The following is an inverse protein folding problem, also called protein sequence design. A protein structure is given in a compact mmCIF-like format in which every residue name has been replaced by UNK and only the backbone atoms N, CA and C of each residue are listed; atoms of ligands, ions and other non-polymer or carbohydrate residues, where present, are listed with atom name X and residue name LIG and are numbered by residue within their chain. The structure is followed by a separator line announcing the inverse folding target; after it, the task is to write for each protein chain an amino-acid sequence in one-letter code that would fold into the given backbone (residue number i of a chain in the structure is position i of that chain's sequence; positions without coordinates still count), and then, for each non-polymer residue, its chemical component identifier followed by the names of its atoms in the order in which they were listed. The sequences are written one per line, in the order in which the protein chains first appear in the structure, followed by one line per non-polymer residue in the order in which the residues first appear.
data_IF_937160768692
#
_entry.id   IF_937160768692
#
_cell.length_a   1.000
_cell.length_b   1.000
_cell.length_c   1.000
_cell.angle_alpha   90.00
_cell.angle_beta   90.00
_cell.angle_gamma   90.00
#
_symmetry.space_group_name_H-M   'P 1'
#
loop_
_entity.id
_entity.type
_entity.pdbx_description
1 polymer ?
#
# COMPACT_ATOMS: atom_id res chain seq x y z
N UNK A 1 24.75 -9.41 15.39
CA UNK A 1 25.61 -9.81 15.76
C UNK A 1 25.30 -8.84 17.34
N UNK A 2 25.62 -10.32 18.63
CA UNK A 2 25.42 -9.19 20.09
C UNK A 2 23.92 -7.91 20.14
N UNK A 3 22.80 -8.62 19.49
CA UNK A 3 22.03 -7.68 19.59
C UNK A 3 21.47 -6.83 18.29
N UNK A 4 22.48 -7.17 17.49
CA UNK A 4 22.61 -5.56 16.42
C UNK A 4 22.48 -6.44 14.65
N UNK A 5 21.54 -6.41 14.21
CA UNK A 5 21.07 -6.65 12.69
C UNK A 5 22.16 -5.88 11.97
N UNK A 6 23.01 -6.60 11.01
CA UNK A 6 23.92 -5.29 9.75
C UNK A 6 23.11 -6.57 8.67
N UNK A 7 22.72 -6.05 7.55
CA UNK A 7 22.00 -6.38 6.28
C UNK A 7 23.68 -5.73 5.04
N UNK A 8 24.01 -6.80 4.57
CA UNK A 8 24.79 -5.81 3.24
C UNK A 8 24.22 -6.38 2.21
N UNK A 9 23.91 -5.57 0.88
CA UNK A 9 23.58 -6.07 -0.26
C UNK A 9 25.28 -6.64 -0.85
N UNK A 10 25.09 -7.52 -2.04
CA UNK A 10 25.80 -8.31 -3.12
C UNK A 10 27.09 -6.98 -3.43
N UNK A 11 25.92 -5.86 -4.01
CA UNK A 11 26.88 -5.06 -4.54
C UNK A 11 27.57 -4.18 -3.74
N UNK A 12 27.33 -4.19 -1.76
CA UNK A 12 27.88 -3.22 -1.27
C UNK A 12 28.73 -4.31 -0.62
N UNK A 13 28.69 -5.60 -0.97
CA UNK A 13 30.13 -6.48 -0.46
C UNK A 13 31.14 -6.22 -1.48
N UNK A 14 30.71 -6.16 -2.86
CA UNK A 14 31.84 -6.21 -3.82
C UNK A 14 32.62 -4.96 -3.70
N UNK A 15 31.87 -3.78 -2.95
CA UNK A 15 32.40 -2.38 -3.12
C UNK A 15 33.71 -2.40 -1.32
N UNK A 16 33.13 -3.52 -0.98
CA UNK A 16 33.83 -3.41 0.87
C UNK A 16 35.63 -2.74 0.80
N UNK A 17 35.83 -2.12 1.68
CA UNK A 17 37.34 -2.25 1.67
C UNK A 17 38.61 -3.01 1.83
N UNK A 18 39.86 -3.50 0.87
CA UNK A 18 40.00 -4.46 1.49
C UNK A 18 41.33 -4.16 2.93
N UNK A 19 41.19 -5.81 3.30
CA UNK A 19 41.35 -6.26 4.64
C UNK A 19 42.21 -7.14 4.51
N UNK A 20 43.72 -7.26 5.19
CA UNK A 20 44.83 -7.49 4.94
C UNK A 20 44.63 -9.20 5.44
N UNK A 21 44.77 -10.26 4.12
CA UNK A 21 44.54 -12.07 4.07
C UNK A 21 43.15 -12.08 3.71
N UNK A 22 42.58 -11.55 3.83
CA UNK A 22 40.70 -11.26 3.70
C UNK A 22 39.81 -10.82 1.72
N UNK A 23 40.70 -9.83 1.39
CA UNK A 23 40.66 -9.23 0.09
C UNK A 23 39.56 -8.15 1.04
N UNK A 24 38.22 -8.16 -0.16
CA UNK A 24 37.32 -7.09 -0.16
C UNK A 24 36.27 -8.09 1.32
N UNK A 25 36.18 -7.65 2.31
CA UNK A 25 35.67 -8.12 3.10
C UNK A 25 35.20 -7.27 4.43
N UNK A 26 34.44 -7.37 5.76
CA UNK A 26 33.51 -7.24 6.67
C UNK A 26 34.56 -8.17 7.37
N UNK A 27 35.10 -7.82 9.13
CA UNK A 27 35.36 -8.32 9.71
C UNK A 27 34.40 -8.34 10.92
N UNK A 28 33.89 -9.02 11.63
CA UNK A 28 32.92 -8.21 12.92
C UNK A 28 33.42 -9.15 14.20
N UNK A 29 34.20 -8.47 15.42
CA UNK A 29 34.17 -9.87 16.70
C UNK A 29 32.81 -9.99 16.95
N UNK A 30 32.20 -10.88 17.26
CA UNK A 30 30.93 -11.25 18.32
C UNK A 30 30.91 -12.05 19.22
N UNK A 31 30.78 -11.19 20.35
CA UNK A 31 31.29 -12.03 21.72
C UNK A 31 30.21 -12.55 22.66
N UNK A 32 29.50 -12.83 22.09
CA UNK A 32 28.00 -13.82 22.89
C UNK A 32 27.09 -14.29 22.24
N UNK A 33 26.28 -13.38 21.42
CA UNK A 33 25.18 -14.49 20.32
C UNK A 33 25.49 -13.81 18.97
N UNK A 34 25.08 -14.68 17.72
CA UNK A 34 25.23 -13.77 16.55
C UNK A 34 24.69 -15.14 15.55
N UNK A 35 24.70 -14.82 14.38
CA UNK A 35 24.60 -15.69 13.53
C UNK A 35 25.25 -15.07 11.98
N UNK A 36 25.22 -15.44 10.73
CA UNK A 36 25.60 -15.01 9.68
C UNK A 36 25.59 -16.01 8.68
N UNK A 37 24.73 -15.24 7.42
CA UNK A 37 24.84 -16.16 6.23
C UNK A 37 23.83 -15.33 5.14
N UNK A 38 23.48 -16.15 3.75
CA UNK A 38 22.94 -15.56 2.87
C UNK A 38 21.47 -15.90 3.09
N UNK A 39 20.76 -14.60 2.41
CA UNK A 39 18.84 -14.36 2.59
C UNK A 39 18.64 -14.04 1.24
N UNK A 40 17.60 -14.76 0.65
CA UNK A 40 16.62 -14.37 -0.31
C UNK A 40 15.76 -13.90 0.02
N UNK A 41 14.56 -13.73 -0.69
CA UNK A 41 13.30 -13.34 -0.40
C UNK A 41 12.66 -14.25 0.82
N UNK A 42 12.54 -15.56 0.62
CA UNK A 42 11.90 -16.47 0.45
C UNK A 42 13.06 -17.83 1.36
N UNK A 43 13.93 -17.88 1.14
CA UNK A 43 15.07 -18.95 1.34
C UNK A 43 16.83 -18.05 2.16
N UNK A 44 16.82 -18.94 2.91
CA UNK A 44 18.09 -18.53 3.53
C UNK A 44 18.93 -19.76 3.80
N UNK A 45 20.26 -19.17 3.84
CA UNK A 45 21.51 -20.63 4.53
C UNK A 45 22.25 -19.65 5.49
N UNK A 46 21.83 -20.17 6.77
CA UNK A 46 22.53 -18.91 8.25
C UNK A 46 23.63 -20.03 8.88
N UNK A 47 24.59 -19.93 9.46
CA UNK A 47 25.66 -20.56 10.19
C UNK A 47 25.20 -19.84 11.74
N UNK A 48 25.09 -20.58 12.67
CA UNK A 48 24.96 -19.90 14.04
C UNK A 48 25.56 -20.68 15.17
N UNK A 49 27.23 -20.26 15.31
CA UNK A 49 27.49 -20.80 16.58
C UNK A 49 26.38 -21.25 17.63
N UNK A 50 26.80 -22.11 18.42
CA UNK A 50 26.15 -22.20 20.02
C UNK A 50 26.19 -20.67 20.53
N UNK A 51 24.81 -20.63 21.24
CA UNK A 51 24.81 -19.64 21.87
C UNK A 51 25.70 -18.93 23.18
N UNK A 52 26.29 -18.11 23.48
CA UNK A 52 27.26 -17.82 24.25
C UNK A 52 28.05 -18.09 23.89
N UNK A 53 28.75 -18.60 22.31
CA UNK A 53 29.95 -18.44 21.91
C UNK A 53 30.69 -17.84 21.35
N UNK A 54 31.55 -17.12 21.91
CA UNK A 54 32.04 -15.61 20.57
C UNK A 54 33.32 -16.54 19.30
N UNK A 55 33.09 -15.72 18.19
CA UNK A 55 33.76 -15.90 17.30
C UNK A 55 33.65 -14.68 15.92
N UNK A 56 34.39 -14.80 15.21
CA UNK A 56 35.13 -13.37 14.18
C UNK A 56 33.65 -13.91 13.05
N UNK A 57 32.78 -12.96 12.67
CA UNK A 57 31.75 -13.05 11.09
C UNK A 57 33.06 -12.66 10.33
N UNK A 58 33.09 -13.01 9.15
CA UNK A 58 33.62 -12.22 8.29
C UNK A 58 32.62 -12.78 7.06
N UNK A 59 32.62 -11.23 5.91
CA UNK A 59 31.62 -11.57 4.77
C UNK A 59 32.52 -10.87 3.70
N UNK A 60 32.97 -11.59 2.73
CA UNK A 60 33.94 -11.53 2.01
C UNK A 60 33.33 -11.71 0.46
N UNK A 61 34.27 -10.85 -0.60
CA UNK A 61 33.86 -11.12 -1.77
C UNK A 61 35.40 -11.52 -2.37
N UNK A 62 35.36 -12.64 -2.99
CA UNK A 62 36.06 -13.03 -3.83
C UNK A 62 36.70 -12.86 -5.79
N UNK A 63 37.22 -11.19 -5.48
CA UNK A 63 37.14 -11.10 -6.74
C UNK A 63 37.37 -11.84 -8.10
N UNK A 64 38.61 -12.67 -7.87
CA UNK A 64 39.33 -13.83 -9.24
C UNK A 64 38.16 -15.02 -9.46
N UNK A 65 37.22 -15.22 -8.17
CA UNK A 65 36.45 -16.49 -8.89
C UNK A 65 34.84 -16.07 -9.00
N UNK A 66 34.29 -14.62 -8.49
CA UNK A 66 33.15 -14.18 -8.36
C UNK A 66 32.21 -14.75 -7.59
N UNK A 67 33.01 -14.80 -6.22
CA UNK A 67 32.22 -15.27 -5.19
C UNK A 67 31.70 -14.64 -3.36
N UNK A 68 30.75 -14.91 -3.48
CA UNK A 68 30.42 -14.29 -2.05
C UNK A 68 30.84 -15.56 -0.98
N UNK A 69 31.04 -15.23 0.39
CA UNK A 69 31.65 -16.02 1.08
C UNK A 69 31.25 -15.45 2.26
N UNK A 70 30.71 -16.49 3.20
CA UNK A 70 30.54 -15.77 4.46
C UNK A 70 30.94 -17.30 5.88
N UNK A 71 31.90 -16.42 6.72
CA UNK A 71 32.19 -17.25 7.77
C UNK A 71 32.40 -16.74 9.02
N UNK A 72 32.22 -17.81 9.77
CA UNK A 72 32.49 -17.70 11.24
C UNK A 72 33.41 -18.54 11.90
N UNK A 73 34.46 -17.81 12.37
CA UNK A 73 35.69 -18.15 12.49
C UNK A 73 35.77 -18.26 14.39
N UNK A 74 35.87 -19.46 14.97
CA UNK A 74 36.44 -19.68 16.30
C UNK A 74 37.65 -19.33 16.69
N UNK A 75 38.00 -18.52 18.32
CA UNK A 75 39.10 -18.10 18.71
C UNK A 75 39.95 -19.75 18.96
N UNK A 76 41.28 -19.42 18.46
CA UNK A 76 42.36 -20.71 18.75
C UNK A 76 42.42 -21.13 20.00
N UNK A 77 42.24 -22.57 20.01
CA UNK A 77 42.18 -23.20 21.48
C UNK A 77 43.36 -23.99 21.63
N UNK A 78 44.09 -23.93 22.55
CA UNK A 78 45.25 -24.60 22.96
C UNK A 78 44.58 -26.16 23.13
N UNK A 79 45.19 -27.30 23.07
CA UNK A 79 44.13 -28.75 23.41
C UNK A 79 45.21 -29.35 23.48
N UNK A 80 45.40 -29.90 24.84
CA UNK A 80 46.73 -30.34 25.73
C UNK A 80 46.02 -31.80 25.38
N UNK A 81 47.51 -32.84 25.59
CA UNK A 81 47.61 -34.08 24.99
C UNK A 81 46.60 -34.37 25.74
N UNK A 82 45.86 -35.62 25.07
CA UNK A 82 44.87 -36.61 26.06
C UNK A 82 43.89 -35.86 26.41
N UNK A 83 43.74 -34.44 26.33
CA UNK A 83 42.03 -33.65 26.33
C UNK A 83 41.03 -33.40 25.29
N UNK A 84 40.02 -33.40 25.16
CA UNK A 84 39.46 -33.19 24.09
C UNK A 84 38.57 -31.56 24.23
N UNK A 85 38.37 -30.89 22.83
CA UNK A 85 37.56 -29.35 22.88
C UNK A 85 36.59 -29.73 21.84
N UNK A 86 35.27 -28.93 21.92
CA UNK A 86 34.38 -29.24 21.11
C UNK A 86 34.04 -27.73 20.76
N UNK A 87 33.72 -27.91 19.74
CA UNK A 87 32.84 -26.47 19.21
C UNK A 87 31.68 -26.80 18.26
N UNK A 88 30.72 -26.03 18.94
CA UNK A 88 29.20 -26.59 18.68
C UNK A 88 28.32 -25.47 17.76
N UNK A 89 28.18 -25.70 16.34
CA UNK A 89 26.98 -24.78 15.27
C UNK A 89 25.63 -25.31 14.98
N UNK A 90 24.79 -24.32 14.38
CA UNK A 90 23.60 -25.06 13.80
C UNK A 90 23.98 -24.30 12.57
N UNK A 91 23.66 -25.00 11.38
CA UNK A 91 23.56 -24.66 10.02
C UNK A 91 21.79 -24.46 9.50
N UNK A 92 21.58 -23.74 9.28
CA UNK A 92 20.19 -23.39 8.63
C UNK A 92 20.01 -23.24 7.35
N UNK A 93 19.09 -23.98 6.35
CA UNK A 93 19.61 -24.25 4.85
C UNK A 93 17.96 -24.25 4.58
N UNK A 94 17.03 -23.58 4.27
CA UNK A 94 15.98 -23.91 4.28
C UNK A 94 14.79 -22.69 4.00
N UNK A 95 13.56 -22.44 3.96
CA UNK A 95 12.69 -21.67 3.51
C UNK A 95 12.39 -20.98 5.23
N UNK A 96 12.45 -18.99 4.71
CA UNK A 96 12.26 -18.62 5.95
C UNK A 96 10.45 -18.75 6.70
N UNK A 97 10.22 -20.25 6.97
CA UNK A 97 9.06 -20.20 7.70
C UNK A 97 8.92 -19.64 9.18
N UNK A 98 8.56 -18.53 9.18
CA UNK A 98 8.44 -18.35 10.75
C UNK A 98 8.14 -19.58 12.02
N UNK A 99 7.23 -20.20 11.67
CA UNK A 99 7.41 -21.19 13.17
C UNK A 99 8.23 -22.15 13.41
N UNK A 100 8.79 -22.00 12.10
CA UNK A 100 10.72 -22.73 12.39
C UNK A 100 11.38 -21.91 13.12
N UNK A 101 11.61 -20.57 11.54
CA UNK A 101 12.34 -19.48 12.71
C UNK A 101 12.10 -18.75 13.95
N UNK A 102 11.24 -19.18 14.54
CA UNK A 102 10.41 -18.83 15.73
C UNK A 102 11.22 -19.73 16.91
N UNK A 103 10.62 -20.86 16.17
CA UNK A 103 11.59 -22.34 17.05
C UNK A 103 12.68 -22.50 17.41
N UNK A 104 13.79 -21.81 16.62
CA UNK A 104 14.84 -22.12 16.62
C UNK A 104 15.31 -21.20 17.27
N UNK A 105 14.96 -19.69 17.57
CA UNK A 105 15.20 -18.70 18.66
C UNK A 105 14.61 -19.07 19.99
N UNK A 106 13.87 -19.71 20.21
CA UNK A 106 13.64 -20.51 21.26
C UNK A 106 14.58 -21.36 21.92
N UNK A 107 15.00 -22.74 21.02
CA UNK A 107 15.60 -23.74 21.48
C UNK A 107 16.21 -24.15 19.78
N UNK A 108 17.59 -23.37 19.93
CA UNK A 108 18.45 -23.79 20.58
C UNK A 108 18.91 -22.48 21.81
N UNK A 109 18.03 -21.15 21.32
CA UNK A 109 18.09 -19.77 21.68
C UNK A 109 19.43 -18.91 20.78
N UNK A 110 18.69 -18.96 19.34
CA UNK A 110 19.57 -18.05 18.62
C UNK A 110 18.76 -16.85 18.25
N UNK A 111 19.42 -15.93 19.34
CA UNK A 111 19.08 -14.60 19.30
C UNK A 111 18.72 -13.37 18.07
N UNK A 112 17.64 -13.28 17.77
CA UNK A 112 17.18 -12.23 16.79
C UNK A 112 16.97 -12.88 15.68
N UNK A 113 16.82 -14.31 15.29
CA UNK A 113 16.85 -15.19 14.11
C UNK A 113 15.42 -15.19 13.65
N UNK A 114 14.37 -14.85 14.69
CA UNK A 114 13.28 -14.02 13.21
C UNK A 114 13.42 -12.66 12.93
N UNK A 115 14.59 -11.99 13.05
CA UNK A 115 15.00 -10.52 12.04
C UNK A 115 15.64 -10.95 10.90
N UNK A 116 16.05 -12.35 10.49
CA UNK A 116 16.50 -13.16 9.28
C UNK A 116 15.08 -12.36 8.27
N UNK A 117 14.13 -12.21 8.61
CA UNK A 117 12.94 -12.19 7.98
C UNK A 117 12.90 -10.10 7.89
N UNK A 118 12.81 -9.94 6.37
CA UNK A 118 12.98 -8.41 6.44
C UNK A 118 11.76 -7.79 7.11
N UNK A 119 11.16 -7.30 7.88
CA UNK A 119 10.17 -6.80 8.60
C UNK A 119 10.05 -5.01 7.97
N UNK A 120 11.09 -4.44 7.23
CA UNK A 120 10.98 -3.48 7.22
C UNK A 120 10.59 -2.09 7.90
N UNK A 121 11.02 -1.21 7.22
CA UNK A 121 11.63 0.03 8.52
C UNK A 121 9.73 0.39 9.53
N UNK A 122 8.73 -0.33 9.09
CA UNK A 122 7.93 -0.03 9.81
C UNK A 122 8.07 -1.50 10.46
N UNK A 123 8.43 -2.49 11.27
CA UNK A 123 8.88 -3.55 11.78
C UNK A 123 7.66 -3.58 13.09
N UNK A 124 7.68 -2.41 13.80
CA UNK A 124 7.38 -2.36 14.66
C UNK A 124 5.39 -2.51 14.78
N UNK A 125 4.86 -1.90 12.91
CA UNK A 125 3.94 -2.61 12.82
C UNK A 125 3.67 -3.87 11.79
N UNK A 126 4.76 -4.30 11.17
CA UNK A 126 4.85 -5.47 10.63
C UNK A 126 4.61 -6.70 11.58
N UNK A 127 5.49 -6.78 12.36
CA UNK A 127 5.42 -7.83 12.88
C UNK A 127 4.09 -8.17 13.53
N UNK A 128 3.45 -7.09 14.34
CA UNK A 128 1.97 -7.69 15.16
C UNK A 128 1.21 -7.64 14.05
N UNK A 129 1.19 -7.13 12.92
CA UNK A 129 -0.22 -7.22 11.70
C UNK A 129 0.50 -9.00 11.20
N UNK A 130 1.50 -9.50 11.14
CA UNK A 130 2.16 -10.60 10.80
C UNK A 130 1.49 -11.86 11.42
N UNK A 131 1.79 -11.37 12.65
CA UNK A 131 1.27 -12.35 13.72
C UNK A 131 -0.01 -12.76 13.88
N UNK A 132 -1.05 -11.48 13.69
CA UNK A 132 -2.47 -11.50 13.68
C UNK A 132 -2.97 -11.91 12.49
N UNK A 133 -2.41 -11.83 11.28
CA UNK A 133 -2.72 -12.57 9.71
C UNK A 133 -2.43 -14.36 10.32
N UNK A 134 -1.16 -14.74 11.16
CA UNK A 134 -0.71 -15.86 11.29
C UNK A 134 -1.95 -16.60 11.82
N UNK A 135 -2.22 -15.91 13.28
CA UNK A 135 -3.94 -16.43 14.03
C UNK A 135 -4.77 -16.15 13.05
N UNK A 136 -5.16 -15.79 12.92
CA UNK A 136 -6.23 -15.43 11.89
C UNK A 136 -6.31 -16.57 10.48
N UNK A 137 -5.13 -16.90 10.19
CA UNK A 137 -5.06 -18.30 9.49
C UNK A 137 -5.10 -19.35 9.99
N UNK A 138 -4.33 -19.89 10.76
CA UNK A 138 -4.83 -20.89 11.85
C UNK A 138 -6.47 -21.47 12.20
N UNK A 139 -6.90 -20.03 12.79
CA UNK A 139 -8.45 -20.05 12.63
C UNK A 139 -9.49 -20.00 12.15
N UNK A 140 -9.29 -19.58 10.66
CA UNK A 140 -10.07 -19.30 9.34
C UNK A 140 -9.76 -20.71 8.12
N UNK A 141 -8.76 -20.95 8.48
CA UNK A 141 -8.00 -21.73 7.19
C UNK A 141 -7.78 -20.84 5.97
N UNK A 142 -8.26 -20.24 5.42
CA UNK A 142 -7.69 -19.42 4.30
C UNK A 142 -7.27 -18.44 4.01
N UNK A 143 -6.20 -18.14 3.66
CA UNK A 143 -5.38 -16.58 3.38
C UNK A 143 -6.32 -15.56 2.93
N UNK A 144 -6.61 -15.65 2.11
CA UNK A 144 -7.31 -14.65 1.53
C UNK A 144 -8.70 -14.23 2.21
N UNK A 145 -9.62 -14.77 2.83
CA UNK A 145 -10.46 -14.94 4.17
C UNK A 145 -9.51 -14.02 5.31
N UNK A 146 -8.70 -14.85 5.68
CA UNK A 146 -7.45 -13.79 6.83
C UNK A 146 -7.15 -12.85 6.36
N UNK A 147 -7.14 -12.47 5.23
CA UNK A 147 -6.36 -10.81 4.80
C UNK A 147 -7.80 -9.62 5.53
N UNK A 148 -9.04 -10.44 4.74
CA UNK A 148 -10.06 -9.73 4.54
C UNK A 148 -10.30 -9.35 6.44
N UNK A 149 -10.25 -10.35 7.23
CA UNK A 149 -10.56 -10.77 8.79
C UNK A 149 -9.65 -9.64 8.98
N UNK A 150 -8.54 -9.29 8.91
CA UNK A 150 -7.52 -8.84 9.53
C UNK A 150 -7.56 -7.13 9.26
N UNK A 151 -8.29 -6.92 7.87
CA UNK A 151 -8.61 -5.36 7.58
C UNK A 151 -9.76 -4.88 8.32
N UNK A 152 -10.51 -6.00 8.72
CA UNK A 152 -11.79 -5.49 9.36
C UNK A 152 -11.75 -5.51 10.89
N UNK A 153 -10.40 -5.70 10.88
CA UNK A 153 -9.75 -5.72 12.78
C UNK A 153 -8.75 -4.19 12.83
N UNK A 154 -8.14 -3.75 11.59
CA UNK A 154 -7.15 -2.93 11.80
C UNK A 154 -8.44 -1.47 11.47
N UNK A 155 -9.30 -1.53 10.61
CA UNK A 155 -9.97 -1.02 10.57
C UNK A 155 -11.15 -0.33 11.40
N UNK A 156 -11.26 -1.80 12.38
CA UNK A 156 -11.92 -1.34 14.09
C UNK A 156 -11.12 -0.89 14.74
N UNK A 157 -9.71 -1.11 15.26
CA UNK A 157 -8.93 0.09 15.95
C UNK A 157 -8.57 1.20 15.74
N UNK A 158 -8.46 1.38 14.11
CA UNK A 158 -8.38 3.32 13.65
C UNK A 158 -10.42 3.20 13.69
N UNK A 159 -11.23 3.20 14.44
CA UNK A 159 -12.34 3.23 13.91
C UNK A 159 -12.83 4.71 14.94
N UNK A 160 -12.30 4.75 16.25
CA UNK A 160 -12.63 6.42 16.95
C UNK A 160 -12.19 7.41 15.91
N UNK A 161 -10.75 7.31 15.70
CA UNK A 161 -9.84 8.43 14.92
C UNK A 161 -10.64 8.86 13.92
N UNK A 162 -10.80 7.84 12.41
CA UNK A 162 -12.08 7.68 11.29
C UNK A 162 -13.09 8.36 11.86
N UNK A 163 -13.73 7.92 12.96
CA UNK A 163 -14.95 8.53 13.00
C UNK A 163 -14.98 10.22 12.93
N UNK A 164 -13.94 10.53 14.09
CA UNK A 164 -14.06 12.24 13.77
C UNK A 164 -13.48 12.99 12.33
N UNK A 165 -12.66 12.11 11.93
CA UNK A 165 -12.64 12.55 10.58
C UNK A 165 -13.35 12.48 9.40
N UNK A 166 -14.58 11.18 9.69
CA UNK A 166 -15.89 11.73 8.89
C UNK A 166 -16.48 12.64 9.73
N UNK A 167 -17.06 12.84 10.39
CA UNK A 167 -17.69 14.32 11.12
C UNK A 167 -17.28 15.13 10.65
N UNK A 168 -15.80 15.21 10.55
CA UNK A 168 -15.44 16.65 10.38
C UNK A 168 -15.37 16.71 8.51
N UNK A 169 -15.28 15.89 7.90
CA UNK A 169 -15.90 15.83 6.39
C UNK A 169 -17.18 16.09 6.28
N UNK A 170 -18.25 15.59 6.81
CA UNK A 170 -19.44 15.85 7.03
C UNK A 170 -20.31 17.31 6.83
N UNK A 171 -19.34 18.17 7.95
CA UNK A 171 -19.55 19.39 8.15
C UNK A 171 -19.03 20.70 7.33
N UNK A 172 -17.58 20.02 6.43
CA UNK A 172 -16.75 20.53 5.06
C UNK A 172 -17.74 20.61 4.13
N UNK A 173 -18.74 19.56 3.81
CA UNK A 173 -19.58 19.11 2.67
C UNK A 173 -20.72 20.13 3.01
N UNK A 174 -21.34 20.64 4.53
CA UNK A 174 -22.27 21.62 4.31
C UNK A 174 -21.83 23.02 4.38
N UNK A 175 -20.87 22.93 4.11
CA UNK A 175 -20.07 24.34 3.68
C UNK A 175 -19.63 24.87 2.02
N UNK A 176 -19.79 23.87 1.93
CA UNK A 176 -19.60 23.67 -0.25
C UNK A 176 -20.44 25.14 -0.57
N UNK A 177 -21.87 25.22 -0.60
CA UNK A 177 -22.39 25.76 -0.98
C UNK A 177 -21.70 27.56 -0.33
N UNK A 178 -21.39 28.04 0.79
CA UNK A 178 -20.58 28.88 1.15
C UNK A 178 -19.76 28.96 0.03
N UNK A 179 -18.65 28.18 0.34
CA UNK A 179 -17.33 27.88 -0.50
C UNK A 179 -17.74 28.37 -2.35
N UNK A 180 -18.59 27.98 -2.42
CA UNK A 180 -19.24 28.61 -4.00
C UNK A 180 -19.73 30.03 -4.21
N UNK A 181 -20.47 30.44 -3.02
CA UNK A 181 -20.42 31.55 -3.10
C UNK A 181 -19.19 32.81 -2.59
N UNK A 182 -18.18 31.98 -2.25
CA UNK A 182 -16.99 32.69 -1.99
C UNK A 182 -16.35 32.77 -3.18
N UNK A 183 -16.26 32.35 -3.93
CA UNK A 183 -15.47 31.71 -5.31
C UNK A 183 -16.42 32.65 -6.05
N UNK A 184 -17.46 32.99 -6.42
CA UNK A 184 -18.25 33.89 -7.38
C UNK A 184 -17.88 35.59 -6.96
N UNK A 185 -18.18 35.27 -5.91
CA UNK A 185 -17.42 36.88 -5.33
C UNK A 185 -16.47 37.37 -5.35
N UNK A 186 -15.40 35.99 -5.37
CA UNK A 186 -13.64 36.53 -5.33
C UNK A 186 -12.80 36.37 -6.76
N UNK A 187 -13.80 35.67 -7.81
CA UNK A 187 -13.38 35.73 -8.89
C UNK A 187 -12.06 34.67 -8.97
N UNK A 188 -11.11 35.07 -9.62
CA UNK A 188 -10.09 34.19 -10.45
C UNK A 188 -8.58 34.61 -9.05
N UNK A 189 -8.66 35.62 -8.03
CA UNK A 189 -7.92 35.95 -7.15
C UNK A 189 -7.90 34.55 -5.98
N UNK A 190 -6.56 33.84 -6.37
CA UNK A 190 -6.52 32.28 -5.52
C UNK A 190 -6.15 32.60 -4.30
N UNK A 191 -5.34 33.92 -3.97
CA UNK A 191 -4.95 34.07 -2.66
C UNK A 191 -6.01 34.29 -2.01
N UNK A 192 -6.90 34.95 -2.42
CA UNK A 192 -7.77 35.59 -1.69
C UNK A 192 -8.95 34.82 -1.27
N UNK A 193 -9.76 34.05 -2.62
CA UNK A 193 -10.33 32.70 -2.20
C UNK A 193 -9.83 32.17 -1.05
N UNK A 194 -8.32 31.65 -1.04
CA UNK A 194 -7.78 30.52 0.25
C UNK A 194 -8.38 31.43 1.64
N UNK A 195 -7.55 32.50 1.62
CA UNK A 195 -7.96 33.21 2.70
C UNK A 195 -9.40 33.39 3.37
N UNK A 196 -10.29 33.47 2.50
CA UNK A 196 -11.69 33.80 3.23
C UNK A 196 -11.96 32.41 3.55
N UNK A 197 -11.61 31.09 2.46
CA UNK A 197 -12.38 29.96 3.00
C UNK A 197 -11.77 29.16 4.31
N UNK A 198 -10.39 29.95 4.37
CA UNK A 198 -9.64 29.50 5.84
C UNK A 198 -10.11 30.15 6.82
N UNK A 199 -10.95 31.27 6.90
CA UNK A 199 -11.37 32.09 7.58
C UNK A 199 -12.72 31.47 8.28
N UNK A 200 -13.32 31.03 7.04
CA UNK A 200 -15.28 30.08 7.27
C UNK A 200 -14.83 28.95 7.82
N UNK A 201 -13.48 28.30 7.78
CA UNK A 201 -13.28 27.05 8.26
C UNK A 201 -12.81 26.72 9.47
N UNK A 202 -12.24 28.38 10.06
CA UNK A 202 -12.13 28.45 11.48
C UNK A 202 -13.34 29.00 12.35
N UNK A 203 -13.82 30.44 11.34
CA UNK A 203 -15.44 30.40 11.75
C UNK A 203 -16.07 29.32 12.20
N UNK A 204 -16.78 28.02 11.47
CA UNK A 204 -17.27 27.09 11.53
C UNK A 204 -16.62 25.87 12.42
N UNK A 205 -15.59 26.48 12.93
CA UNK A 205 -14.53 25.39 13.55
C UNK A 205 -14.80 24.00 13.26
N UNK A 206 -14.19 24.12 12.09
CA UNK A 206 -14.02 22.48 11.23
C UNK A 206 -12.59 22.47 10.70
N UNK A 207 -11.90 21.22 11.11
CA UNK A 207 -10.30 21.41 10.42
C UNK A 207 -10.74 20.66 9.22
N UNK A 208 -10.16 21.23 8.22
CA UNK A 208 -9.82 20.60 6.74
C UNK A 208 -8.77 19.53 6.75
N UNK A 209 -7.65 19.87 7.61
CA UNK A 209 -6.59 18.49 7.66
C UNK A 209 -7.03 17.25 8.28
N UNK A 210 -8.53 16.97 9.13
CA UNK A 210 -8.98 16.01 9.61
C UNK A 210 -9.54 15.05 8.22
N UNK A 211 -9.78 15.82 6.97
CA UNK A 211 -9.88 15.34 5.84
C UNK A 211 -8.85 14.53 5.28
N UNK A 212 -7.96 14.09 5.61
CA UNK A 212 -6.59 13.72 4.94
C UNK A 212 -5.81 12.58 6.23
N UNK A 213 -6.81 13.00 7.40
CA UNK A 213 -6.22 11.79 8.24
C UNK A 213 -6.37 10.54 8.44
N UNK A 214 -7.17 9.80 7.54
CA UNK A 214 -7.38 8.49 7.18
C UNK A 214 -6.74 8.27 5.84
N UNK A 215 -5.71 9.07 4.93
CA UNK A 215 -4.68 9.06 4.54
C UNK A 215 -3.07 8.32 4.93
N UNK A 216 -3.46 9.62 5.51
CA UNK A 216 -2.11 9.36 6.70
C UNK A 216 -2.00 8.30 7.45
N UNK A 217 -2.83 8.18 8.02
CA UNK A 217 -2.75 6.64 8.76
C UNK A 217 -2.66 5.57 8.02
N UNK A 218 -3.49 5.51 6.87
CA UNK A 218 -3.17 4.37 5.66
C UNK A 218 -1.72 4.20 5.07
N UNK A 219 -1.51 5.34 5.02
CA UNK A 219 0.27 4.93 4.79
C UNK A 219 1.57 4.36 5.44
N UNK A 220 1.17 3.80 6.67
CA UNK A 220 2.29 3.26 7.66
C UNK A 220 1.30 1.45 7.23
N UNK A 221 0.23 1.60 7.81
CA UNK A 221 -0.33 0.02 7.67
C UNK A 221 -0.20 -0.45 6.19
N UNK A 222 0.18 0.26 5.21
CA UNK A 222 -0.19 -0.19 3.58
C UNK A 222 1.15 -0.70 3.67
N UNK A 223 2.19 0.14 3.93
CA UNK A 223 3.42 -0.29 3.71
C UNK A 223 3.79 -1.55 4.80
N UNK A 224 3.20 -1.82 6.03
CA UNK A 224 2.92 -2.63 6.61
C UNK A 224 2.72 -4.07 5.93
N UNK A 225 1.63 -3.85 5.46
CA UNK A 225 0.95 -5.24 5.15
C UNK A 225 1.52 -5.56 3.58
N UNK A 226 2.11 -4.72 3.33
CA UNK A 226 3.08 -4.64 1.55
C UNK A 226 4.12 -5.55 1.89
N UNK A 227 4.70 -5.55 3.37
CA UNK A 227 5.77 -5.99 3.73
C UNK A 227 5.28 -7.67 3.94
N UNK A 228 4.48 -7.57 4.96
CA UNK A 228 3.52 -9.03 5.41
C UNK A 228 3.25 -9.41 3.88
N UNK A 229 3.00 -8.96 3.25
CA UNK A 229 2.47 -10.01 2.01
C UNK A 229 4.01 -10.51 1.31
N UNK A 230 4.54 -9.62 0.78
CA UNK A 230 5.61 -9.79 0.44
C UNK A 230 6.64 -10.60 0.64
N UNK A 231 6.99 -11.00 1.95
CA UNK A 231 8.26 -11.82 2.86
C UNK A 231 6.99 -12.53 3.18
N UNK A 232 6.36 -12.89 3.58
CA UNK A 232 5.62 -14.21 4.17
C UNK A 232 5.54 -15.55 3.08
N UNK A 233 6.34 -16.46 3.51
CA UNK A 233 6.13 -17.75 2.10
C UNK A 233 4.95 -18.69 2.33
N UNK A 234 3.89 -17.95 3.59
CA UNK A 234 3.05 -18.95 3.49
C UNK A 234 1.61 -18.17 2.47
N UNK A 235 1.86 -16.76 1.99
CA UNK A 235 1.25 -16.47 0.93
C UNK A 235 1.36 -16.74 -0.32
N UNK A 236 2.51 -17.37 -0.47
CA UNK A 236 3.09 -18.32 -2.10
C UNK A 236 2.24 -19.08 -1.98
N UNK A 237 1.35 -20.02 -3.20
CA UNK A 237 0.61 -20.50 -3.85
C UNK A 237 -0.40 -20.96 -2.60
N UNK A 238 -0.71 -19.67 -1.84
CA UNK A 238 -2.50 -19.67 -1.03
C UNK A 238 -3.04 -19.64 -1.86
N UNK A 239 -3.98 -20.14 -1.93
CA UNK A 239 -6.07 -19.95 -3.02
C UNK A 239 -6.24 -19.01 -2.00
N UNK A 240 -7.43 -17.88 -2.72
CA UNK A 240 -8.45 -17.58 -2.44
C UNK A 240 -9.84 -17.93 -2.50
N UNK A 241 -10.31 -17.76 -3.78
CA UNK A 241 -11.43 -18.62 -4.16
C UNK A 241 -11.70 -18.57 -6.03
N UNK A 242 -11.83 -19.00 -7.02
CA UNK A 242 -11.66 -18.70 -8.03
C UNK A 242 -10.33 -19.29 -8.72
N UNK A 243 -10.31 -18.32 -9.37
CA UNK A 243 -9.13 -18.27 -10.07
C UNK A 243 -7.64 -17.86 -9.53
N UNK A 244 -7.92 -17.20 -8.33
CA UNK A 244 -7.23 -16.67 -7.39
C UNK A 244 -6.40 -17.95 -6.78
N UNK A 245 -5.30 -18.51 -6.94
CA UNK A 245 -4.53 -19.73 -7.01
C UNK A 245 -2.91 -18.94 -6.08
N UNK A 246 -2.81 -18.00 -6.01
CA UNK A 246 -1.35 -17.61 -5.49
C UNK A 246 -1.42 -15.92 -5.01
N UNK A 247 -2.36 -15.60 -3.60
CA UNK A 247 -2.18 -14.44 -2.59
C UNK A 247 -0.62 -13.25 -3.30
N UNK A 248 0.20 -14.39 -3.47
CA UNK A 248 1.71 -13.73 -3.54
C UNK A 248 2.09 -13.24 -4.53
N UNK A 249 1.46 -13.74 -5.74
CA UNK A 249 1.57 -13.15 -6.98
C UNK A 249 0.45 -12.62 -7.67
N UNK A 250 0.55 -11.70 -8.75
CA UNK A 250 -0.62 -11.15 -9.48
C UNK A 250 -1.60 -11.58 -10.07
N UNK A 251 -2.85 -11.23 -10.07
CA UNK A 251 -4.04 -11.56 -10.33
C UNK A 251 -3.80 -12.18 -12.14
N UNK A 252 -3.97 -13.42 -12.04
CA UNK A 252 -3.56 -14.10 -13.96
C UNK A 252 -4.73 -13.57 -14.52
N UNK A 253 -5.58 -12.92 -14.25
CA UNK A 253 -6.87 -13.04 -15.13
C UNK A 253 -6.56 -11.35 -15.96
N UNK A 254 -7.40 -11.43 -16.93
CA UNK A 254 -6.85 -10.53 -18.34
C UNK A 254 -8.75 -10.20 -18.93
N UNK A 255 -8.66 -8.64 -19.35
CA UNK A 255 -9.74 -8.05 -19.50
C UNK A 255 -9.54 -8.38 -21.21
N UNK A 256 -8.23 -8.80 -21.61
CA UNK A 256 -8.29 -9.09 -23.34
C UNK A 256 -8.69 -10.23 -23.78
N UNK A 257 -8.68 -11.65 -22.66
CA UNK A 257 -8.96 -12.79 -23.31
C UNK A 257 -10.38 -13.17 -22.37
N UNK A 258 -11.25 -12.13 -22.04
CA UNK A 258 -12.33 -11.95 -21.41
C UNK A 258 -12.49 -12.56 -20.36
N UNK A 259 -11.44 -12.77 -19.14
CA UNK A 259 -11.40 -13.15 -18.05
C UNK A 259 -11.09 -14.75 -18.53
N UNK A 260 -10.34 -15.43 -19.19
CA UNK A 260 -10.74 -16.69 -19.92
C UNK A 260 -11.63 -17.55 -20.95
N UNK A 261 -12.85 -16.68 -21.36
CA UNK A 261 -13.35 -16.74 -22.19
C UNK A 261 -13.27 -17.42 -23.35
N UNK A 262 -12.12 -16.37 -23.83
CA UNK A 262 -11.49 -16.28 -25.04
C UNK A 262 -10.44 -17.57 -24.78
N UNK A 263 -10.26 -18.04 -25.91
CA UNK A 263 -9.37 -19.61 -26.24
C UNK A 263 -7.91 -19.21 -26.54
N UNK A 264 -7.61 -18.05 -26.26
CA UNK A 264 -6.23 -17.45 -26.35
C UNK A 264 -5.63 -17.20 -24.68
N UNK A 265 -4.05 -17.04 -24.31
CA UNK A 265 -3.09 -16.90 -23.60
C UNK A 265 -3.13 -15.27 -23.36
N UNK A 266 -3.32 -14.95 -22.26
CA UNK A 266 -3.16 -13.34 -22.16
C UNK A 266 -1.31 -13.46 -22.51
N UNK A 267 -1.23 -12.21 -23.12
CA UNK A 267 -0.45 -11.72 -23.44
C UNK A 267 0.86 -11.59 -22.30
N UNK A 268 2.41 -11.75 -23.15
CA UNK A 268 3.59 -12.24 -21.72
C UNK A 268 3.87 -11.07 -21.42
N UNK A 269 3.93 -11.09 -19.97
CA UNK A 269 4.64 -10.28 -18.95
C UNK A 269 5.96 -9.43 -19.59
N UNK A 270 6.22 -8.44 -19.10
CA UNK A 270 6.58 -7.33 -19.55
C UNK A 270 6.56 -6.82 -21.03
N UNK A 271 5.23 -7.14 -21.79
CA UNK A 271 4.98 -6.72 -23.03
C UNK A 271 3.87 -5.37 -22.76
N UNK A 272 3.68 -4.25 -23.48
CA UNK A 272 2.99 -3.08 -23.35
C UNK A 272 1.42 -3.60 -23.39
N UNK A 273 1.09 -4.60 -23.90
CA UNK A 273 0.23 -5.07 -24.55
C UNK A 273 -0.13 -5.98 -22.80
N UNK A 274 0.59 -6.11 -22.40
CA UNK A 274 0.20 -6.80 -20.74
C UNK A 274 -0.29 -5.74 -20.05
N UNK A 275 0.42 -4.98 -20.12
CA UNK A 275 0.37 -3.65 -19.39
C UNK A 275 -1.14 -2.87 -19.68
N UNK A 276 -2.09 -3.11 -20.49
CA UNK A 276 -3.08 -2.68 -20.74
C UNK A 276 -4.03 -3.82 -20.80
N UNK A 277 -3.60 -5.36 -20.16
CA UNK A 277 -4.56 -6.06 -20.11
C UNK A 277 -4.55 -6.51 -18.97
N UNK A 278 -6.18 -5.60 -18.35
CA UNK A 278 -6.05 -5.25 -16.56
C UNK A 278 -6.73 -6.28 -15.83
N UNK A 279 -6.54 -6.97 -15.09
CA UNK A 279 -6.67 -8.06 -14.09
C UNK A 279 -8.25 -8.13 -13.57
N UNK A 280 -9.14 -8.80 -13.24
CA UNK A 280 -10.27 -8.51 -12.62
C UNK A 280 -10.19 -7.23 -11.35
N UNK A 281 -9.24 -8.12 -10.70
CA UNK A 281 -8.81 -7.57 -8.87
C UNK A 281 -8.98 -5.72 -9.44
N UNK A 282 -7.87 -5.61 -10.25
CA UNK A 282 -7.94 -4.31 -10.83
C UNK A 282 -9.16 -3.41 -10.97
N UNK A 283 -9.49 -3.80 -11.95
CA UNK A 283 -10.49 -3.65 -12.73
C UNK A 283 -11.68 -3.05 -11.18
N UNK A 284 -11.61 -4.10 -10.02
CA UNK A 284 -12.95 -3.83 -8.97
C UNK A 284 -12.27 -2.87 -7.82
N UNK A 285 -10.72 -2.79 -7.66
CA UNK A 285 -10.09 -2.28 -7.13
C UNK A 285 -10.10 -0.67 -7.66
N UNK A 286 -9.88 -0.41 -9.23
CA UNK A 286 -9.79 0.81 -9.49
C UNK A 286 -11.82 1.46 -8.72
N UNK A 287 -12.47 0.70 -9.25
CA UNK A 287 -14.20 1.02 -9.00
C UNK A 287 -14.57 1.18 -7.87
N UNK A 288 -14.30 0.52 -6.73
CA UNK A 288 -13.80 0.56 -5.29
C UNK A 288 -13.67 1.66 -4.89
N UNK A 289 -12.12 1.88 -5.64
CA UNK A 289 -11.76 3.89 -5.53
C UNK A 289 -12.83 4.66 -5.65
N UNK A 290 -13.11 4.44 -7.29
CA UNK A 290 -13.78 5.79 -7.51
C UNK A 290 -15.45 6.18 -7.02
N UNK A 291 -16.08 4.26 -6.62
CA UNK A 291 -16.96 4.77 -5.28
C UNK A 291 -16.59 5.60 -4.08
N UNK A 292 -15.87 5.31 -3.67
CA UNK A 292 -15.09 5.84 -2.46
C UNK A 292 -14.98 7.45 -2.26
N UNK A 293 -14.07 7.83 -3.52
CA UNK A 293 -14.32 9.39 -3.87
C UNK A 293 -15.71 9.49 -3.93
N UNK A 294 -16.81 9.19 -4.37
CA UNK A 294 -17.81 10.10 -4.34
C UNK A 294 -18.53 10.34 -2.88
N UNK A 295 -18.24 9.75 -1.97
CA UNK A 295 -18.28 9.98 -0.41
C UNK A 295 -17.83 11.43 0.04
N UNK A 296 -16.43 11.46 -0.68
CA UNK A 296 -15.58 12.68 -0.35
C UNK A 296 -16.11 14.30 -0.72
N UNK A 297 -16.14 15.04 0.08
CA UNK A 297 -16.33 16.45 -0.25
C UNK A 297 -15.52 17.09 -1.47
N UNK A 298 -15.86 17.76 -2.60
CA UNK A 298 -15.06 18.15 -3.72
C UNK A 298 -14.39 18.97 -3.69
N UNK A 299 -13.23 18.99 -4.03
CA UNK A 299 -11.91 19.92 -3.70
C UNK A 299 -12.64 21.47 -4.95
N UNK A 300 -12.47 22.33 -4.42
CA UNK A 300 -12.55 23.75 -4.73
C UNK A 300 -11.58 23.92 -5.89
N UNK A 301 -10.25 23.80 -5.85
CA UNK A 301 -9.25 23.67 -7.10
C UNK A 301 -9.75 22.89 -8.11
N UNK A 302 -9.81 23.21 -9.43
CA UNK A 302 -9.90 22.56 -10.28
C UNK A 302 -8.57 21.64 -10.94
N UNK A 303 -7.71 21.98 -10.70
CA UNK A 303 -6.11 20.90 -10.53
C UNK A 303 -6.32 19.88 -9.73
N UNK A 304 -6.49 19.94 -8.09
CA UNK A 304 -7.22 18.64 -7.67
C UNK A 304 -8.26 17.75 -7.92
N UNK A 305 -9.66 18.71 -8.24
CA UNK A 305 -10.49 17.61 -8.60
C UNK A 305 -10.29 17.33 -9.95
N UNK A 306 -9.52 17.49 -10.67
CA UNK A 306 -8.96 16.52 -12.21
C UNK A 306 -7.95 15.57 -11.49
N UNK A 307 -7.35 15.86 -10.75
CA UNK A 307 -5.84 15.26 -9.90
C UNK A 307 -6.85 13.67 -9.32
N UNK A 308 -7.53 13.88 -8.61
CA UNK A 308 -8.92 13.02 -7.72
C UNK A 308 -9.72 12.06 -8.74
N UNK A 309 -9.85 13.04 -10.05
CA UNK A 309 -11.05 11.82 -11.12
C UNK A 309 -9.94 10.88 -11.76
N UNK A 310 -9.07 11.19 -11.98
CA UNK A 310 -7.88 10.03 -12.60
C UNK A 310 -7.54 9.25 -11.76
N UNK A 311 -7.06 9.92 -10.38
CA UNK A 311 -6.47 9.06 -9.50
C UNK A 311 -6.49 7.45 -9.42
N UNK A 312 -8.07 6.90 -9.31
CA UNK A 312 -8.50 5.97 -9.30
C UNK A 312 -8.14 4.92 -10.69
N UNK A 313 -8.05 5.54 -11.32
CA UNK A 313 -7.61 5.32 -13.04
C UNK A 313 -6.41 4.71 -12.90
N UNK A 314 -5.62 5.53 -12.29
CA UNK A 314 -3.67 5.74 -12.23
C UNK A 314 -3.80 4.31 -11.18
N UNK A 315 -3.89 4.46 -10.14
CA UNK A 315 -4.03 3.26 -9.52
C UNK A 315 -4.68 1.71 -9.71
N UNK A 316 -5.77 1.94 -10.69
CA UNK A 316 -6.17 0.65 -11.23
C UNK A 316 -4.70 -0.10 -12.15
N UNK A 317 -4.19 1.05 -12.95
CA UNK A 317 -3.26 0.51 -14.13
C UNK A 317 -1.73 -0.03 -13.16
N UNK A 318 -1.42 0.64 -12.31
CA UNK A 318 -0.34 0.45 -11.20
C UNK A 318 -0.34 -0.20 -10.03
N UNK A 319 -1.38 -0.73 -9.72
CA UNK A 319 -1.62 -1.91 -8.94
C UNK A 319 -1.86 -3.09 -9.44
N UNK A 320 -2.20 -3.34 -10.66
CA UNK A 320 -2.75 -4.37 -11.13
C UNK A 320 -1.62 -5.30 -11.25
N UNK A 321 -0.92 -5.10 -11.22
CA UNK A 321 0.94 -6.14 -11.33
C UNK A 321 1.38 -6.25 -9.87
N UNK A 322 0.64 -5.98 -8.57
CA UNK A 322 0.70 -6.06 -7.57
C UNK A 322 0.53 -7.72 -6.91
N UNK A 323 0.63 -8.15 -6.20
CA UNK A 323 0.35 -9.15 -5.44
C UNK A 323 -1.67 -9.42 -5.25
N UNK A 324 -1.77 -10.46 -5.65
CA UNK A 324 -3.40 -10.31 -5.57
C UNK A 324 -4.44 -10.38 -4.03
N UNK A 325 -3.12 -10.71 -2.87
CA UNK A 325 -3.76 -10.55 -1.55
C UNK A 325 -2.97 -9.26 -1.52
N UNK A 326 -2.83 -8.34 -1.48
CA UNK A 326 -2.50 -6.62 -1.15
C UNK A 326 -3.78 -5.55 -2.20
N UNK A 327 -4.00 -6.21 -3.60
CA UNK A 327 -5.39 -5.94 -4.21
C UNK A 327 -6.45 -5.68 -3.34
N UNK A 328 -6.65 -7.55 -2.78
CA UNK A 328 -7.39 -7.78 -2.12
C UNK A 328 -8.09 -7.39 -0.67
N UNK A 329 -6.50 -6.43 -0.14
CA UNK A 329 -6.37 -6.35 1.30
C UNK A 329 -7.45 -4.78 0.77
N UNK A 330 -6.79 -3.86 -0.35
CA UNK A 330 -7.46 -2.56 -0.58
C UNK A 330 -8.71 -2.42 -0.88
N UNK A 331 -8.57 -3.40 -2.15
CA UNK A 331 -10.58 -3.57 -2.18
C UNK A 331 -11.44 -3.50 -1.07
N UNK A 332 -10.96 -4.53 -0.15
CA UNK A 332 -11.89 -4.86 1.56
C UNK A 332 -11.61 -3.25 2.11
N UNK A 333 -10.21 -2.81 2.09
CA UNK A 333 -10.75 -1.70 2.93
C UNK A 333 -11.61 -0.32 2.07
N UNK A 334 -11.63 -0.09 0.99
CA UNK A 334 -12.01 0.69 0.24
C UNK A 334 -13.90 0.75 1.08
N UNK A 335 -14.03 -0.66 0.90
CA UNK A 335 -15.09 -1.18 0.58
C UNK A 335 -16.05 -1.05 2.53
N UNK A 336 -15.01 -1.25 3.21
CA UNK A 336 -15.55 -0.92 4.65
C UNK A 336 -15.41 0.40 4.81
N UNK A 337 -14.34 1.17 4.11
CA UNK A 337 -14.30 2.60 4.64
C UNK A 337 -15.19 3.44 3.96
N UNK A 338 -16.46 2.98 3.11
CA UNK A 338 -17.40 3.52 2.40
C UNK A 338 -18.57 3.29 3.30
N UNK A 339 -18.73 2.00 3.59
CA UNK A 339 -19.59 1.31 4.42
C UNK A 339 -19.38 2.38 5.82
N UNK A 340 -18.43 2.71 6.41
CA UNK A 340 -18.10 3.34 8.08
C UNK A 340 -18.49 4.55 7.04
N UNK A 341 -17.90 5.52 6.62
CA UNK A 341 -18.22 6.97 5.88
C UNK A 341 -20.08 7.13 5.69
N UNK A 342 -20.13 6.20 4.30
CA UNK A 342 -21.78 6.41 4.39
C UNK A 342 -22.74 5.85 5.90
N UNK A 343 -22.31 5.67 6.89
CA UNK A 343 -23.35 5.35 8.28
C UNK A 343 -23.07 6.31 9.27
N UNK A 344 -22.16 6.73 9.13
CA UNK A 344 -21.01 8.07 9.66
C UNK A 344 -21.91 9.11 9.60
N UNK A 345 -21.86 9.62 8.07
CA UNK A 345 -22.32 10.59 7.43
C UNK A 345 -23.69 10.53 7.90
N UNK A 346 -24.44 9.37 6.97
CA UNK A 346 -25.84 9.65 7.78
C UNK A 346 -26.65 9.19 8.73
N UNK A 347 -25.96 9.08 9.62
CA UNK A 347 -26.05 9.14 11.48
C UNK A 347 -26.13 10.92 11.77
N UNK A 348 -25.23 11.99 11.23
CA UNK A 348 -25.00 12.72 11.84
C UNK A 348 -25.39 13.56 10.87
N UNK A 349 -27.23 13.50 10.16
CA UNK A 349 -28.30 14.17 9.40
C UNK A 349 -27.64 14.32 7.87
N UNK A 350 -26.18 14.03 7.21
CA UNK A 350 -25.38 14.31 6.19
C UNK A 350 -25.76 12.74 4.97
N UNK A 351 -26.64 12.37 4.53
CA UNK A 351 -27.11 11.20 3.92
C UNK A 351 -26.21 11.55 2.48
N UNK A 352 -25.37 11.13 2.32
CA UNK A 352 -24.74 11.07 1.04
C UNK A 352 -25.21 10.14 -0.05
N UNK A 353 -26.04 11.00 -0.85
CA UNK A 353 -26.73 10.65 -2.25
C UNK A 353 -25.56 9.90 -3.15
N UNK A 354 -25.31 8.67 -3.09
CA UNK A 354 -24.43 7.82 -3.94
C UNK A 354 -25.05 8.06 -5.37
N UNK A 355 -26.14 7.54 -5.66
CA UNK A 355 -27.11 7.47 -6.99
C UNK A 355 -27.06 8.65 -7.74
N UNK A 356 -27.33 9.98 -7.12
CA UNK A 356 -27.61 11.01 -7.65
C UNK A 356 -25.69 11.48 -7.80
N UNK A 357 -24.91 11.95 -7.05
CA UNK A 357 -23.26 11.71 -7.23
C UNK A 357 -22.64 10.76 -9.06
N UNK A 358 -23.33 9.80 -9.07
CA UNK A 358 -23.10 8.83 -9.95
C UNK A 358 -23.72 8.75 -11.18
N UNK A 359 -25.03 9.46 -10.94
CA UNK A 359 -25.92 10.07 -12.16
C UNK A 359 -25.40 11.18 -12.78
N UNK A 360 -25.11 12.25 -11.94
CA UNK A 360 -24.09 13.49 -12.58
C UNK A 360 -22.60 13.61 -12.66
N UNK A 361 -21.93 12.42 -12.81
CA UNK A 361 -20.82 12.00 -12.98
C UNK A 361 -20.84 11.31 -14.50
N UNK A 362 -21.93 10.84 -14.94
CA UNK A 362 -22.12 10.51 -16.26
C UNK A 362 -22.33 11.38 -17.48
N UNK A 363 -21.25 10.96 -18.76
CA UNK A 363 -21.81 12.49 -19.51
C UNK A 363 -23.39 12.25 -19.78
N UNK A 364 -23.68 13.23 -19.57
CA UNK A 364 -25.58 13.86 -20.02
C UNK A 364 -25.49 12.97 -21.71
N UNK A 365 -25.94 12.14 -20.93
CA UNK A 365 -26.90 11.15 -22.54
C UNK A 365 -27.48 12.18 -23.49
N UNK A 366 -27.09 13.07 -24.11
CA UNK A 366 -27.74 13.75 -25.30
C UNK A 366 -28.87 14.49 -24.65
N UNK A 367 -28.58 15.44 -24.50
CA UNK A 367 -29.57 16.57 -24.51
C UNK A 367 -29.07 17.66 -25.70
N UNK A 368 -30.01 17.45 -27.00
CA UNK A 368 -29.75 18.03 -27.93
C UNK A 368 -29.71 19.37 -27.09
N UNK A 369 -29.06 20.60 -27.48
CA UNK A 369 -28.94 21.66 -27.80
C UNK A 369 -30.37 22.25 -28.24
N UNK A 370 -31.33 22.27 -27.06
CA UNK A 370 -31.99 23.28 -28.27
C UNK A 370 -31.96 24.54 -28.68
N UNK A 371 -31.72 24.64 -30.03
CA UNK A 371 -31.02 26.27 -30.25
C UNK A 371 -32.24 27.01 -29.38
N UNK A 372 -31.58 28.31 -29.04
CA UNK A 372 -31.96 29.33 -28.47
C UNK A 372 -33.39 30.09 -29.45
N UNK A 373 -34.56 29.69 -29.18
CA UNK A 373 -35.30 30.12 -30.08
C UNK A 373 -35.49 31.58 -30.57
N UNK A 374 -35.21 31.96 -32.10
CA UNK A 374 -35.16 33.89 -32.02
C UNK A 374 -35.95 34.48 -32.05
N UNK A 375 -35.74 35.49 -31.36
CA UNK A 375 -36.24 36.67 -30.62
C UNK A 375 -37.17 36.68 -32.26
N UNK A 376 -38.58 37.20 -31.41
CA UNK A 376 -39.55 37.94 -32.57
C UNK A 376 -39.09 39.01 -32.96
N UNK A 377 -38.99 39.21 -34.47
CA UNK A 377 -38.91 40.60 -35.17
C UNK A 377 -39.88 41.37 -34.42
N UNK A 378 -39.54 42.73 -34.36
CA UNK A 378 -40.39 43.89 -34.41
C UNK A 378 -41.39 43.94 -35.70
N UNK A 379 -42.14 44.13 -35.76
CA UNK A 379 -42.99 44.49 -36.76
C UNK A 379 -42.79 45.96 -36.71
N UNK A 380 -42.18 46.74 -37.80
CA UNK A 380 -42.46 48.03 -38.14
C UNK A 380 -43.67 48.93 -38.33
N UNK A 381 -44.01 49.72 -37.05
CA UNK A 381 -45.12 50.48 -37.41
C UNK A 381 -45.00 51.75 -38.28
N UNK A 382 -45.56 51.78 -38.82
CA UNK A 382 -46.05 52.33 -40.47
C UNK A 382 -46.21 53.61 -39.96
N UNK A 383 -45.91 54.73 -40.25
CA UNK A 383 -46.10 56.72 -40.55
C UNK A 383 -46.45 56.91 -41.25
N UNK A 384 -47.80 57.35 -41.11
CA UNK A 384 -48.89 58.15 -42.39
C UNK A 384 -48.06 59.65 -42.51
N UNK A 385 -47.63 60.21 -43.45
CA UNK A 385 -47.41 61.13 -43.78
C UNK A 385 -48.03 62.62 -43.13
N UNK A 386 -47.49 63.63 -43.00
CA UNK A 386 -48.39 65.22 -43.05
C UNK A 386 -47.56 65.95 -43.73
N UNK A 387 -48.04 66.50 -44.53
CA UNK A 387 -47.95 67.42 -45.38
C UNK A 387 -47.12 69.06 -44.59
N UNK A 388 -46.76 70.31 -45.25
CA UNK A 388 -47.26 71.35 -45.52
C UNK A 388 -46.48 71.95 -44.27
N UNK A 389 -46.11 73.56 -44.63
CA UNK A 389 -45.82 74.56 -45.52
C UNK A 389 -45.23 75.54 -45.12
N UNK A 390 -44.72 76.14 -45.94
CA UNK A 390 -43.74 77.35 -45.62
C UNK A 390 -42.24 77.55 -45.45
#
# INVERSE_FOLDING_TARGET
SDGTLTELKYDNIAELDPVEREGRAEVTQVTNNGWIGFTDKYWMTTLAPAPGQAFTSVVKYAEGADIYQTEARYPMQTVAPGTQVSADSYLFAGAKVWETINAYQENPGIQGFVDSIDWGWFYFLTKPIFRLLHWLHGFIGNMGWSIIGLTFILKLLVFPLARKSYISMAKMKELQPQMEAIKERVGDDRMKYQKEVMELYKREKVNPAAGCLPVLLQIPIFFALYKVIFVTIELRHAPWIGWIHDLAAPDPSSLLNLFGLLPFAPPAQGTLLHSLSLPALAIVLGISMWLQQRLNPTPADPAQKMIFAWMPWIFMFMLGGFASGLVLYWITNNLITIAQQYTIMSMHGHRPDLFGNIRSSLPARGKAEAKPAGKPAAKGGDKPGGKAGK
#
